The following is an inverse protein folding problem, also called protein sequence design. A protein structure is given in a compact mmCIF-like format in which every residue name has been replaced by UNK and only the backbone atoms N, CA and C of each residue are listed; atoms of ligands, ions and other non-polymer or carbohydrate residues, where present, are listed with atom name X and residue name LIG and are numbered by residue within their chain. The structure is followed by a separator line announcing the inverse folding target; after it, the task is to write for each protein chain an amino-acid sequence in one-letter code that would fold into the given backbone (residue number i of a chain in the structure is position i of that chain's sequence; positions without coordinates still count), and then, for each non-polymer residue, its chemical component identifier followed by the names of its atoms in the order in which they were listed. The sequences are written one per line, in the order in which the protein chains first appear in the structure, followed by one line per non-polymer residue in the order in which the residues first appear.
data_IF_867339898727
#
_entry.id   IF_867339898727
#
_cell.length_a   1.000
_cell.length_b   1.000
_cell.length_c   1.000
_cell.angle_alpha   90.00
_cell.angle_beta   90.00
_cell.angle_gamma   90.00
#
_symmetry.space_group_name_H-M   'P 1'
#
loop_
_entity.id
_entity.type
_entity.pdbx_description
1 polymer ?
#
# COMPACT_ATOMS: atom_id res chain seq x y z
N UNK A 1 -26.76 -9.79 -2.26
CA UNK A 1 -26.58 -9.13 -0.60
C UNK A 1 -25.01 -9.15 -1.15
N UNK A 2 -24.42 -8.37 -0.43
CA UNK A 2 -22.70 -8.10 -0.31
C UNK A 2 -22.35 -9.30 0.37
N UNK A 3 -22.64 -10.26 0.91
CA UNK A 3 -22.03 -11.35 0.61
C UNK A 3 -21.85 -12.04 -0.45
N UNK A 4 -22.29 -12.28 -1.10
CA UNK A 4 -22.22 -12.85 -2.31
C UNK A 4 -21.12 -12.06 -3.55
N UNK A 5 -20.52 -10.95 -2.74
CA UNK A 5 -19.74 -9.93 -3.41
C UNK A 5 -18.44 -9.94 -2.90
N UNK A 6 -17.90 -10.83 -1.62
CA UNK A 6 -16.69 -11.18 -1.13
C UNK A 6 -15.37 -10.93 -1.75
N UNK A 7 -15.50 -11.51 -3.13
CA UNK A 7 -14.63 -11.86 -4.00
C UNK A 7 -14.42 -10.30 -4.41
N UNK A 8 -15.13 -10.03 -4.94
CA UNK A 8 -15.57 -8.56 -5.90
C UNK A 8 -14.67 -7.53 -5.02
N UNK A 9 -15.03 -7.31 -3.36
CA UNK A 9 -14.85 -6.22 -2.49
C UNK A 9 -13.15 -6.71 -2.35
N UNK A 10 -12.96 -7.79 -2.28
CA UNK A 10 -11.85 -8.17 -1.64
C UNK A 10 -10.30 -7.71 -2.88
N UNK A 11 -10.87 -7.75 -4.22
CA UNK A 11 -9.79 -7.77 -5.48
C UNK A 11 -9.76 -6.04 -5.26
N UNK A 12 -11.14 -5.47 -5.49
CA UNK A 12 -11.13 -3.27 -5.62
C UNK A 12 -9.92 -3.20 -4.60
N UNK A 13 -10.32 -3.66 -2.79
CA UNK A 13 -9.35 -3.27 -1.55
C UNK A 13 -8.15 -3.53 -2.02
N UNK A 14 -7.72 -4.54 -2.12
CA UNK A 14 -6.19 -4.94 -2.63
C UNK A 14 -5.23 -4.20 -4.00
N UNK A 15 -6.15 -3.92 -4.43
CA UNK A 15 -5.57 -3.11 -5.78
C UNK A 15 -5.60 -1.52 -5.33
N UNK A 16 -6.55 -1.26 -4.47
CA UNK A 16 -6.24 0.15 -3.95
C UNK A 16 -6.03 0.68 -2.98
N UNK A 17 -5.67 -0.30 -1.80
CA UNK A 17 -4.45 0.00 -0.75
C UNK A 17 -3.20 -0.47 -1.02
N UNK A 18 -3.30 -1.15 -2.02
CA UNK A 18 -1.45 -1.76 -1.84
C UNK A 18 -1.08 -3.16 -1.02
N UNK A 19 -2.27 -3.30 0.16
CA UNK A 19 -1.79 -4.24 1.40
C UNK A 19 -2.99 -5.54 1.31
N UNK A 20 -2.14 -6.42 1.43
CA UNK A 20 -3.14 -7.37 1.46
C UNK A 20 -4.41 -7.70 2.46
N UNK A 21 -5.98 -7.64 2.20
CA UNK A 21 -6.68 -7.55 2.78
C UNK A 21 -7.84 -8.99 3.08
N UNK A 22 -8.31 -8.94 3.68
CA UNK A 22 -9.21 -10.09 4.52
C UNK A 22 -10.73 -9.82 4.61
N UNK A 23 -11.44 -10.52 4.15
CA UNK A 23 -12.89 -10.18 5.05
C UNK A 23 -13.45 -11.44 5.14
N UNK A 24 -14.19 -11.59 6.04
CA UNK A 24 -15.58 -12.47 6.67
C UNK A 24 -17.24 -11.57 6.35
N UNK A 25 -17.92 -12.41 5.86
CA UNK A 25 -19.34 -11.79 5.83
C UNK A 25 -19.93 -11.69 7.16
N UNK A 26 -20.86 -10.89 7.60
CA UNK A 26 -21.09 -10.67 8.57
C UNK A 26 -22.84 -11.11 8.59
N UNK A 27 -23.33 -12.32 9.43
CA UNK A 27 -24.86 -12.44 9.37
C UNK A 27 -25.19 -11.60 10.46
N UNK A 28 -24.87 -11.03 11.38
CA UNK A 28 -25.39 -10.35 12.61
C UNK A 28 -26.44 -9.24 11.70
N UNK A 29 -27.29 -8.89 12.83
CA UNK A 29 -28.19 -8.02 12.28
C UNK A 29 -29.57 -8.31 10.97
N UNK A 30 -30.05 -7.31 10.63
CA UNK A 30 -30.92 -7.56 9.40
C UNK A 30 -30.66 -7.99 8.19
N UNK A 31 -29.65 -7.59 7.70
CA UNK A 31 -29.02 -7.73 6.74
C UNK A 31 -27.24 -8.26 6.49
N UNK A 32 -27.13 -9.15 6.03
CA UNK A 32 -25.98 -9.51 5.42
C UNK A 32 -24.60 -8.38 5.35
N UNK A 33 -23.45 -8.22 6.35
CA UNK A 33 -22.72 -7.07 5.89
C UNK A 33 -21.11 -7.66 5.55
N UNK A 34 -20.12 -6.91 5.59
CA UNK A 34 -18.63 -7.49 5.17
C UNK A 34 -17.77 -6.62 6.34
N UNK A 35 -17.26 -7.39 7.34
CA UNK A 35 -15.85 -6.94 7.84
C UNK A 35 -14.87 -7.49 6.92
N UNK A 36 -14.03 -6.33 7.12
CA UNK A 36 -12.83 -6.30 6.47
C UNK A 36 -11.66 -5.65 6.81
N UNK A 37 -10.35 -6.37 6.86
CA UNK A 37 -9.11 -6.02 8.07
C UNK A 37 -8.00 -6.05 6.90
N UNK A 38 -6.71 -5.85 7.28
CA UNK A 38 -5.45 -6.08 7.00
C UNK A 38 -5.30 -7.62 7.12
N UNK A 39 -4.98 -8.33 5.88
CA UNK A 39 -4.46 -9.68 6.26
C UNK A 39 -3.30 -10.25 7.44
N UNK A 40 -2.48 -9.56 8.03
CA UNK A 40 -0.98 -9.58 8.30
C UNK A 40 -1.84 -9.24 9.87
N UNK A 41 -2.63 -8.48 10.33
CA UNK A 41 -3.25 -7.73 11.61
C UNK A 41 -4.44 -8.63 12.03
N UNK A 42 -5.05 -9.64 11.56
CA UNK A 42 -6.51 -9.90 11.67
C UNK A 42 -7.69 -9.35 12.19
N UNK A 43 -9.15 -10.06 12.41
CA UNK A 43 -9.88 -8.98 13.06
C UNK A 43 -9.80 -8.44 14.77
N UNK A 44 -8.71 -8.94 15.10
CA UNK A 44 -8.85 -8.31 16.81
C UNK A 44 -7.39 -7.74 16.85
N UNK A 45 -6.71 -7.94 16.17
CA UNK A 45 -5.49 -6.84 16.51
C UNK A 45 -5.11 -5.76 15.86
N UNK A 46 -6.35 -5.36 14.41
CA UNK A 46 -5.79 -4.37 13.91
C UNK A 46 -6.88 -3.31 13.60
N UNK A 47 -7.02 -2.57 12.22
CA UNK A 47 -8.58 -1.57 12.37
C UNK A 47 -9.25 -2.90 11.24
N UNK A 48 -10.58 -2.84 11.87
CA UNK A 48 -12.02 -3.16 11.00
C UNK A 48 -12.72 -2.43 10.41
N UNK A 49 -12.96 -2.49 8.93
CA UNK A 49 -13.87 -1.25 7.88
C UNK A 49 -15.22 -2.66 8.12
N UNK A 50 -16.46 -2.26 8.72
CA UNK A 50 -17.19 -3.19 8.69
C UNK A 50 -18.70 -1.94 7.62
N UNK A 51 -18.63 -2.80 6.20
CA UNK A 51 -19.66 -2.28 5.06
C UNK A 51 -20.96 -2.89 5.16
N UNK A 52 -21.88 -2.08 5.46
CA UNK A 52 -23.56 -2.87 5.68
C UNK A 52 -24.37 -1.88 4.43
N UNK A 53 -25.48 -2.35 4.23
CA UNK A 53 -26.54 -1.44 3.54
C UNK A 53 -26.67 -0.82 4.53
N UNK A 54 -27.34 0.57 4.09
CA UNK A 54 -27.93 1.78 4.60
C UNK A 54 -29.09 1.96 3.97
N UNK A 55 -30.56 1.58 4.80
CA UNK A 55 -31.89 1.94 4.26
C UNK A 55 -32.27 1.45 2.53
N UNK A 56 -32.59 1.38 2.07
CA UNK A 56 -33.06 1.16 0.32
C UNK A 56 -32.13 1.55 -0.62
N UNK A 57 -31.31 2.67 -0.35
CA UNK A 57 -30.59 3.09 -1.61
C UNK A 57 -29.14 3.69 -1.22
N UNK A 58 -28.24 2.81 -0.28
CA UNK A 58 -27.24 3.56 0.13
C UNK A 58 -25.81 2.44 0.93
N UNK A 59 -24.94 2.73 1.24
CA UNK A 59 -23.96 1.70 2.17
C UNK A 59 -23.62 2.86 3.59
N UNK A 60 -23.35 1.95 4.58
CA UNK A 60 -22.78 2.71 5.66
C UNK A 60 -21.46 1.96 5.91
N UNK A 61 -20.23 2.64 5.68
CA UNK A 61 -18.71 1.98 6.67
C UNK A 61 -18.64 2.31 7.83
N UNK A 62 -18.45 1.36 8.39
CA UNK A 62 -17.48 1.74 9.94
C UNK A 62 -16.39 1.23 10.89
N UNK A 63 -15.90 2.35 10.56
CA UNK A 63 -14.40 1.91 11.04
C UNK A 63 -14.26 2.01 12.03
N UNK A 64 -13.65 0.75 12.94
CA UNK A 64 -13.21 0.17 14.47
C UNK A 64 -11.68 -0.29 14.89
N UNK A 65 -11.84 -0.66 16.19
CA UNK A 65 -10.59 -1.55 16.40
C UNK A 65 -10.82 -2.83 16.29
N UNK A 66 -9.76 -3.99 17.03
CA UNK A 66 -10.33 -5.09 17.60
C UNK A 66 -10.12 -4.83 18.77
N UNK A 67 -10.65 -6.03 19.60
CA UNK A 67 -10.59 -5.89 20.93
C UNK A 67 -9.50 -5.90 21.24
N UNK A 68 -8.13 -6.70 20.65
CA UNK A 68 -6.67 -6.97 21.16
C UNK A 68 -5.58 -6.04 20.26
N UNK A 69 -6.07 -4.73 19.89
CA UNK A 69 -5.34 -3.82 18.92
C UNK A 69 -4.52 -2.90 19.68
N UNK A 70 -4.20 -3.34 20.81
CA UNK A 70 -3.33 -2.35 21.64
C UNK A 70 -1.81 -1.82 21.52
N UNK A 71 -1.38 -2.60 20.50
CA UNK A 71 0.26 -2.93 19.66
C UNK A 71 -0.26 -2.11 18.66
N UNK A 72 -1.07 -2.62 18.04
CA UNK A 72 -1.35 -1.36 16.71
C UNK A 72 -1.42 0.21 16.96
N UNK A 73 -2.62 0.02 18.11
CA UNK A 73 -3.11 1.54 18.69
C UNK A 73 -1.59 2.66 19.27
N UNK A 74 -0.58 1.80 19.54
CA UNK A 74 0.42 2.33 20.09
C UNK A 74 1.34 2.59 18.66
N UNK A 75 1.82 1.85 17.79
CA UNK A 75 2.27 1.85 16.42
C UNK A 75 1.00 3.60 15.90
N UNK A 76 0.28 3.17 15.70
CA UNK A 76 -0.85 4.39 15.26
C UNK A 76 -0.47 6.01 15.93
N UNK A 77 -0.27 6.08 17.75
CA UNK A 77 0.26 6.65 18.12
C UNK A 77 1.50 7.70 18.35
N UNK A 78 2.33 6.54 17.63
CA UNK A 78 3.64 6.96 17.58
C UNK A 78 4.03 7.76 16.05
N UNK A 79 3.18 7.16 15.12
CA UNK A 79 3.56 7.83 13.71
C UNK A 79 4.07 9.12 13.64
N UNK A 80 4.53 9.63 12.17
CA UNK A 80 5.20 10.51 12.48
C UNK A 80 4.27 11.54 11.96
N UNK A 81 4.44 13.47 12.47
CA UNK A 81 3.39 13.86 11.49
C UNK A 81 3.01 14.02 9.98
N UNK A 82 4.35 13.46 9.11
CA UNK A 82 4.09 12.98 8.10
C UNK A 82 3.01 12.14 7.51
N UNK A 83 3.07 11.06 8.18
CA UNK A 83 2.24 10.00 8.00
C UNK A 83 0.86 10.28 8.88
N UNK A 84 0.69 11.22 10.01
CA UNK A 84 -0.27 11.69 9.91
C UNK A 84 -1.11 12.65 9.33
N UNK A 85 -0.37 13.38 8.51
CA UNK A 85 -1.16 14.43 7.42
C UNK A 85 -1.29 13.23 6.30
N UNK A 86 -0.45 12.74 6.02
CA UNK A 86 -0.96 11.92 4.94
C UNK A 86 -2.36 10.80 4.98
N UNK A 87 -2.53 10.72 6.18
CA UNK A 87 -3.49 9.68 6.82
C UNK A 87 -4.70 10.75 6.74
N UNK A 88 -4.89 11.89 7.30
CA UNK A 88 -5.67 12.61 7.26
C UNK A 88 -6.41 12.89 5.67
N UNK A 89 -5.21 13.87 4.96
CA UNK A 89 -5.40 13.79 3.46
C UNK A 89 -6.16 12.74 2.96
N UNK A 90 -5.91 11.55 3.28
CA UNK A 90 -6.33 10.51 2.48
C UNK A 90 -7.76 10.27 2.86
N UNK A 91 -8.24 10.67 3.98
CA UNK A 91 -9.71 10.60 4.41
C UNK A 91 -10.16 11.91 4.21
N UNK A 92 -9.33 12.92 3.94
CA UNK A 92 -10.37 14.04 3.46
C UNK A 92 -10.49 13.87 1.53
N UNK A 93 -9.95 12.76 1.05
CA UNK A 93 -10.03 12.75 -0.05
C UNK A 93 -11.55 11.96 -0.94
N UNK A 94 -12.22 11.07 0.31
CA UNK A 94 -13.30 10.53 0.20
C UNK A 94 -14.48 11.92 -0.20
N UNK A 95 -14.97 11.22 -1.44
CA UNK A 95 -16.12 12.47 -1.78
C UNK A 95 -17.29 12.98 -1.30
N UNK A 96 -17.22 14.41 -0.82
CA UNK A 96 -18.45 15.06 -0.20
C UNK A 96 -19.85 14.05 -0.40
N UNK A 97 -19.83 13.47 -1.42
CA UNK A 97 -21.31 12.77 -1.57
C UNK A 97 -21.62 11.62 -0.15
N UNK A 98 -20.10 11.12 0.60
CA UNK A 98 -20.31 10.08 1.28
C UNK A 98 -20.29 11.16 2.50
N UNK A 99 -21.04 11.47 3.80
CA UNK A 99 -21.09 11.56 4.68
C UNK A 99 -20.35 10.97 6.15
N UNK A 100 -18.91 11.72 5.97
CA UNK A 100 -18.08 10.96 7.28
C UNK A 100 -18.00 12.02 8.53
N UNK A 101 -18.30 11.33 9.46
CA UNK A 101 -18.20 11.43 10.90
C UNK A 101 -17.36 10.54 11.86
N UNK A 102 -16.85 11.40 12.44
CA UNK A 102 -16.00 11.03 13.56
C UNK A 102 -16.33 11.47 14.84
N UNK A 103 -16.95 10.51 15.87
CA UNK A 103 -17.85 11.39 16.75
C UNK A 103 -16.86 12.20 17.60
N UNK A 104 -16.80 13.12 18.44
CA UNK A 104 -15.67 13.99 19.03
C UNK A 104 -14.89 14.26 18.62
N UNK A 105 -15.26 14.54 16.98
CA UNK A 105 -13.80 15.29 16.49
C UNK A 105 -14.18 15.90 14.65
N UNK A 106 -13.33 16.84 14.23
CA UNK A 106 -13.58 17.70 13.17
C UNK A 106 -12.68 17.00 12.04
N UNK A 107 -12.95 16.89 10.81
CA UNK A 107 -12.84 16.68 9.84
C UNK A 107 -12.15 17.57 9.16
N UNK A 108 -10.74 17.83 8.91
CA UNK A 108 -9.96 17.55 9.19
C UNK A 108 -8.61 17.37 9.48
N UNK A 109 -8.49 17.17 11.22
CA UNK A 109 -7.74 17.44 11.58
C UNK A 109 -8.22 15.77 12.63
N UNK A 110 -8.36 15.19 12.46
CA UNK A 110 -8.81 13.64 13.14
C UNK A 110 -7.83 12.78 13.46
N UNK A 111 -7.21 12.34 14.67
CA UNK A 111 -7.02 11.31 15.14
C UNK A 111 -7.45 10.25 16.13
N UNK A 112 -6.53 9.18 15.88
CA UNK A 112 -6.62 7.97 16.58
C UNK A 112 -6.35 7.76 17.81
N UNK A 113 -7.04 8.19 18.74
CA UNK A 113 -5.95 8.10 20.32
C UNK A 113 -6.30 6.64 21.79
N UNK A 114 -7.36 5.65 20.66
CA UNK A 114 -7.61 4.72 21.35
C UNK A 114 -8.56 3.96 20.70
N UNK A 115 -8.61 2.26 21.27
CA UNK A 115 -9.56 1.33 20.58
C UNK A 115 -11.24 2.03 20.43
N UNK A 116 -11.60 2.87 20.93
CA UNK A 116 -12.91 3.64 21.50
C UNK A 116 -12.96 4.71 20.12
N UNK A 117 -12.05 4.81 19.35
CA UNK A 117 -12.06 5.47 18.19
C UNK A 117 -12.95 5.13 16.86
N UNK A 118 -13.76 5.90 16.53
CA UNK A 118 -14.95 5.17 15.40
C UNK A 118 -15.01 6.12 14.44
N UNK A 119 -15.06 5.87 12.95
CA UNK A 119 -15.00 6.58 11.56
C UNK A 119 -16.34 6.12 11.63
N UNK A 120 -17.47 6.43 10.64
CA UNK A 120 -18.49 6.08 9.73
C UNK A 120 -18.59 7.11 8.57
N UNK A 121 -18.40 6.86 7.95
CA UNK A 121 -19.03 7.01 6.47
C UNK A 121 -20.37 6.14 5.74
N UNK A 122 -21.00 7.49 5.46
CA UNK A 122 -22.70 6.68 4.90
C UNK A 122 -22.78 7.35 3.20
N UNK A 123 -23.05 6.22 2.42
CA UNK A 123 -22.81 7.12 1.61
C UNK A 123 -24.65 6.76 0.41
N UNK A 124 -25.30 7.67 0.32
CA UNK A 124 -26.70 8.03 0.34
C UNK A 124 -26.63 7.57 -1.57
N UNK A 125 -27.96 7.97 -1.67
CA UNK A 125 -28.78 8.12 -2.89
C UNK A 125 -28.29 7.07 -3.93
N UNK A 126 -27.90 5.67 -3.68
CA UNK A 126 -27.48 4.78 -4.65
C UNK A 126 -29.11 4.26 -5.10
N UNK A 127 -29.56 4.24 -6.57
CA UNK A 127 -30.27 3.60 -7.26
C UNK A 127 -30.49 1.83 -6.95
N UNK A 128 -28.96 1.13 -7.29
CA UNK A 128 -29.41 -0.42 -7.26
C UNK A 128 -27.54 -0.20 -6.38
N UNK A 129 -27.69 -0.26 -5.23
CA UNK A 129 -26.71 -0.54 -4.24
C UNK A 129 -25.95 -1.75 -3.99
N UNK A 130 -27.04 -2.79 -4.48
CA UNK A 130 -26.55 -4.17 -4.30
C UNK A 130 -25.87 -4.28 -6.18
N UNK A 131 -25.62 -3.82 -7.11
CA UNK A 131 -24.98 -3.87 -8.23
C UNK A 131 -23.37 -3.55 -7.77
N UNK A 132 -22.54 -4.51 -8.92
CA UNK A 132 -20.77 -4.37 -8.94
C UNK A 132 -20.54 -3.15 -8.71
N UNK A 133 -20.92 -1.87 -9.40
CA UNK A 133 -20.70 -0.58 -9.94
C UNK A 133 -20.59 -0.14 -8.52
N UNK A 134 -22.11 -0.26 -8.16
CA UNK A 134 -22.12 0.80 -6.55
C UNK A 134 -22.07 0.33 -5.43
N UNK A 135 -21.14 -1.56 -5.98
CA UNK A 135 -19.96 -1.76 -4.79
C UNK A 135 -18.92 -1.49 -3.87
N UNK A 136 -18.23 -1.37 -5.84
CA UNK A 136 -16.92 -0.87 -6.15
C UNK A 136 -16.66 0.84 -5.75
N UNK A 137 -17.68 1.40 -6.47
CA UNK A 137 -17.55 2.61 -6.51
C UNK A 137 -17.61 3.39 -4.73
N UNK A 138 -18.29 2.51 -4.06
CA UNK A 138 -18.14 2.44 -2.00
C UNK A 138 -16.69 2.10 -1.59
N UNK A 139 -16.33 0.90 -2.20
CA UNK A 139 -15.04 0.34 -1.95
C UNK A 139 -13.92 1.29 -2.46
N UNK A 140 -14.29 1.40 -3.62
CA UNK A 140 -12.53 2.68 -4.11
C UNK A 140 -12.92 3.69 -3.43
N UNK A 141 -13.73 4.58 -3.05
CA UNK A 141 -13.89 5.89 -2.74
C UNK A 141 -14.56 6.22 -1.27
N UNK A 142 -14.31 5.18 -0.30
CA UNK A 142 -14.64 4.84 0.94
C UNK A 142 -13.80 4.20 1.15
N UNK A 143 -13.69 2.98 1.26
CA UNK A 143 -13.42 2.06 1.99
C UNK A 143 -12.01 2.09 1.63
N UNK A 144 -10.86 1.87 0.81
CA UNK A 144 -9.87 2.40 -0.11
C UNK A 144 -8.99 3.66 0.78
N UNK A 145 -9.54 5.03 0.64
CA UNK A 145 -8.68 6.05 1.71
C UNK A 145 -9.38 5.17 3.33
N UNK A 146 -9.70 5.34 3.87
CA UNK A 146 -9.92 4.94 5.17
C UNK A 146 -9.33 3.96 5.45
N UNK A 147 -8.94 2.84 4.55
CA UNK A 147 -7.75 1.85 5.16
C UNK A 147 -6.71 1.85 4.84
N UNK A 148 -6.43 2.84 3.66
CA UNK A 148 -5.08 3.32 3.57
C UNK A 148 -4.49 4.02 4.42
N UNK A 149 -4.99 5.35 4.62
CA UNK A 149 -4.96 5.73 6.14
C UNK A 149 -4.64 5.55 7.63
N UNK A 150 -5.39 4.04 7.62
CA UNK A 150 -4.28 3.23 8.80
C UNK A 150 -3.33 2.83 8.03
N UNK A 151 -2.93 2.49 7.30
CA UNK A 151 -1.91 1.57 6.75
C UNK A 151 -0.72 2.41 6.79
N UNK A 152 -0.96 3.48 6.97
CA UNK A 152 0.17 4.72 6.53
C UNK A 152 0.39 5.03 8.52
N UNK A 153 -0.66 4.93 8.54
CA UNK A 153 -0.15 5.31 10.71
C UNK A 153 -0.10 4.17 11.49
N UNK A 154 0.19 3.06 10.83
CA UNK A 154 0.50 2.03 11.50
C UNK A 154 1.82 1.71 10.70
N UNK A 155 2.70 2.24 9.91
CA UNK A 155 3.66 2.06 9.35
C UNK A 155 3.54 0.31 8.24
N UNK A 156 2.77 0.42 7.67
CA UNK A 156 2.42 -1.11 6.84
C UNK A 156 3.73 -0.74 5.67
N UNK A 157 4.55 -1.43 5.61
CA UNK A 157 6.01 -2.02 4.75
C UNK A 157 5.80 -3.03 4.52
N UNK A 158 5.90 -3.50 3.23
CA UNK A 158 5.90 -4.90 2.57
C UNK A 158 7.38 -5.15 2.44
N UNK A 159 7.55 -6.71 3.56
CA UNK A 159 8.54 -7.00 3.70
C UNK A 159 9.14 -7.61 2.95
N UNK A 160 10.76 -7.77 2.73
CA UNK A 160 11.52 -8.69 1.32
C UNK A 160 12.80 -8.98 2.58
N UNK A 161 12.20 -10.71 2.24
CA UNK A 161 13.52 -11.91 3.55
C UNK A 161 14.89 -11.42 3.39
N UNK A 162 15.55 -11.81 4.36
CA UNK A 162 16.84 -12.05 4.70
C UNK A 162 17.41 -13.62 4.87
N UNK A 163 18.05 -14.06 3.57
CA UNK A 163 18.55 -15.09 3.91
C UNK A 163 19.83 -15.62 5.05
N UNK A 164 19.19 -16.74 5.86
CA UNK A 164 20.46 -17.08 7.36
C UNK A 164 19.73 -18.39 8.29
N UNK A 165 18.47 -18.28 8.04
CA UNK A 165 17.96 -19.50 8.82
C UNK A 165 17.91 -20.67 8.14
N UNK A 166 18.63 -21.71 9.26
CA UNK A 166 18.00 -23.13 8.15
C UNK A 166 16.94 -23.25 7.47
N UNK A 167 17.07 -23.40 6.03
CA UNK A 167 15.95 -23.63 5.12
C UNK A 167 15.31 -24.55 6.02
N UNK A 168 13.72 -24.30 6.13
CA UNK A 168 12.28 -25.10 6.77
C UNK A 168 12.61 -26.61 6.02
N UNK A 169 12.33 -27.64 6.50
CA UNK A 169 12.62 -29.07 5.55
C UNK A 169 11.23 -28.99 5.08
N UNK A 170 10.53 -28.32 4.92
CA UNK A 170 9.34 -28.59 4.63
C UNK A 170 8.53 -27.39 3.56
N UNK A 171 7.85 -27.43 2.27
CA UNK A 171 7.49 -26.53 1.74
C UNK A 171 6.15 -25.91 2.29
N UNK A 172 6.30 -24.24 2.54
CA UNK A 172 4.74 -23.69 3.09
C UNK A 172 5.19 -23.48 4.80
N UNK A 173 6.53 -24.13 4.94
CA UNK A 173 6.62 -23.66 6.63
C UNK A 173 6.85 -21.71 6.95
N UNK A 174 6.37 -21.29 7.80
CA UNK A 174 6.12 -19.73 8.25
C UNK A 174 7.71 -19.59 8.37
N UNK A 175 8.59 -18.78 7.97
CA UNK A 175 10.02 -17.81 8.42
C UNK A 175 9.29 -16.52 8.72
N UNK A 176 10.23 -16.01 9.96
CA UNK A 176 10.11 -14.74 10.57
C UNK A 176 11.13 -14.12 10.66
N UNK A 177 11.43 -13.00 9.35
CA UNK A 177 11.95 -12.14 9.37
C UNK A 177 12.24 -10.69 10.30
N UNK A 178 13.57 -10.20 10.52
CA UNK A 178 13.57 -9.22 11.48
C UNK A 178 14.01 -8.19 10.06
N UNK A 179 13.49 -6.75 9.19
CA UNK A 179 14.33 -6.12 8.21
C UNK A 179 14.18 -4.67 9.65
N UNK A 180 15.87 -4.25 9.14
CA UNK A 180 16.24 -2.94 9.41
C UNK A 180 15.87 -2.05 7.57
N UNK A 181 15.28 -1.20 7.66
CA UNK A 181 15.18 -0.20 6.38
C UNK A 181 16.08 1.25 6.40
N UNK A 182 16.40 1.72 5.51
CA UNK A 182 17.39 2.85 5.37
C UNK A 182 16.36 3.62 4.31
N UNK A 183 16.00 4.80 4.91
CA UNK A 183 14.76 5.89 4.22
C UNK A 183 15.14 6.09 3.44
N UNK A 184 14.26 6.49 2.56
CA UNK A 184 14.73 6.62 1.06
C UNK A 184 13.67 8.00 0.95
N UNK A 185 14.41 9.34 0.58
CA UNK A 185 13.29 10.39 0.13
C UNK A 185 12.98 10.20 -1.32
N UNK A 186 11.18 10.30 -1.29
CA UNK A 186 10.57 9.94 -2.39
C UNK A 186 11.06 11.40 -3.33
N UNK A 187 11.38 12.71 -3.46
CA UNK A 187 11.38 13.31 -4.09
C UNK A 187 12.43 12.97 -4.82
N UNK A 188 13.82 12.13 -4.68
CA UNK A 188 15.10 11.94 -5.15
C UNK A 188 14.82 11.26 -6.22
N UNK A 189 13.43 10.12 -6.46
CA UNK A 189 12.97 9.29 -7.60
C UNK A 189 12.32 10.19 -8.42
N UNK A 190 11.64 11.38 -8.19
CA UNK A 190 11.04 12.50 -9.04
C UNK A 190 11.97 13.04 -9.67
N UNK A 191 12.76 13.44 -8.88
CA UNK A 191 14.30 14.35 -9.44
C UNK A 191 15.05 13.51 -10.76
N UNK A 192 15.41 12.67 -10.26
CA UNK A 192 15.83 11.57 -11.04
C UNK A 192 14.73 11.09 -12.43
N UNK A 193 13.65 10.67 -12.44
CA UNK A 193 12.76 10.56 -13.36
C UNK A 193 12.63 11.73 -14.09
N UNK A 194 12.90 12.77 -13.48
CA UNK A 194 12.47 14.46 -14.45
C UNK A 194 14.20 15.14 -15.20
N UNK A 195 15.07 14.46 -14.65
CA UNK A 195 16.29 14.91 -15.40
C UNK A 195 16.64 13.50 -16.12
N UNK A 196 16.51 12.41 -16.21
CA UNK A 196 17.17 11.04 -16.78
C UNK A 196 15.82 10.85 -17.77
N UNK A 197 14.62 11.28 -17.48
CA UNK A 197 13.56 10.60 -18.25
C UNK A 197 13.56 9.54 -17.61
N UNK A 198 12.25 8.51 -18.39
CA UNK A 198 11.51 7.09 -18.15
C UNK A 198 11.93 6.07 -19.52
N UNK A 199 13.55 6.35 -19.32
CA UNK A 199 14.31 5.59 -20.34
C UNK A 199 15.10 4.76 -19.68
N UNK A 200 15.05 3.57 -19.59
CA UNK A 200 15.93 2.58 -18.85
C UNK A 200 17.80 2.90 -19.27
N UNK A 201 18.25 3.28 -18.36
CA UNK A 201 19.68 3.72 -18.76
C UNK A 201 20.38 2.67 -18.80
N UNK A 202 20.57 1.48 -18.76
CA UNK A 202 20.96 0.10 -19.22
C UNK A 202 20.53 -0.22 -20.50
N UNK A 203 19.69 -0.97 -20.81
CA UNK A 203 18.96 -1.23 -22.09
C UNK A 203 18.21 -0.02 -22.91
N UNK A 204 17.88 0.57 -22.55
CA UNK A 204 17.60 1.76 -23.21
C UNK A 204 15.91 1.75 -23.71
N UNK A 205 15.04 0.53 -23.00
CA UNK A 205 13.87 0.27 -23.08
C UNK A 205 13.43 1.88 -22.40
N UNK A 206 11.88 1.90 -23.33
CA UNK A 206 11.26 3.69 -23.27
C UNK A 206 9.66 2.57 -22.85
N UNK A 207 9.10 2.01 -21.58
CA UNK A 207 7.80 1.28 -21.41
C UNK A 207 6.75 2.04 -21.61
N UNK A 208 6.70 3.90 -21.88
CA UNK A 208 5.41 3.83 -22.75
C UNK A 208 5.40 4.29 -24.12
N UNK A 209 6.33 3.55 -24.70
CA UNK A 209 6.34 3.60 -26.22
C UNK A 209 5.84 2.02 -26.25
N UNK A 210 5.95 1.13 -25.40
CA UNK A 210 5.56 -0.27 -25.88
C UNK A 210 3.93 -1.21 -24.95
N UNK A 211 3.95 0.12 -23.79
CA UNK A 211 2.50 0.01 -23.09
C UNK A 211 1.61 0.88 -22.70
N UNK A 212 1.83 2.05 -23.63
CA UNK A 212 1.16 2.99 -23.41
C UNK A 212 0.73 3.89 -22.08
N UNK A 213 -0.55 3.79 -22.12
CA UNK A 213 -1.31 4.30 -20.88
C UNK A 213 -1.12 3.31 -19.84
N UNK A 214 -0.71 2.32 -19.87
CA UNK A 214 -0.09 1.09 -18.78
C UNK A 214 0.88 1.92 -17.80
N UNK A 215 1.32 2.44 -18.11
CA UNK A 215 1.89 3.71 -17.23
C UNK A 215 3.78 4.10 -17.80
N UNK A 216 4.16 4.34 -16.87
CA UNK A 216 5.70 4.67 -16.57
C UNK A 216 5.82 3.27 -15.50
N UNK A 217 6.86 2.25 -16.23
CA UNK A 217 7.09 1.29 -15.62
C UNK A 217 8.76 0.96 -15.57
N UNK A 218 8.98 2.22 -14.39
CA UNK A 218 10.79 2.37 -13.92
C UNK A 218 10.81 2.69 -12.98
N UNK A 219 12.03 2.15 -12.67
CA UNK A 219 12.47 1.76 -11.52
C UNK A 219 13.48 2.87 -10.81
N UNK A 220 13.84 3.42 -10.03
CA UNK A 220 15.02 4.38 -9.51
C UNK A 220 16.38 3.38 -8.76
N UNK A 221 17.29 3.62 -9.33
CA UNK A 221 18.26 2.54 -8.98
C UNK A 221 19.56 3.49 -8.19
N UNK A 222 19.90 3.58 -6.87
CA UNK A 222 21.27 4.17 -6.95
C UNK A 222 22.49 3.18 -7.06
N UNK A 223 23.52 4.19 -8.01
CA UNK A 223 24.37 3.43 -8.36
C UNK A 223 25.70 3.10 -7.04
N UNK A 224 25.34 3.94 -5.92
CA UNK A 224 25.85 3.23 -4.43
C UNK A 224 24.95 2.42 -4.34
N UNK A 225 25.19 0.96 -3.65
CA UNK A 225 24.35 1.10 -2.77
C UNK A 225 24.06 1.38 -1.26
N UNK A 226 22.77 1.96 -1.23
CA UNK A 226 22.19 2.44 0.38
C UNK A 226 22.42 1.27 1.16
N UNK A 227 22.36 -0.12 1.24
CA UNK A 227 22.58 -0.86 1.95
C UNK A 227 24.07 -1.25 2.56
N UNK A 228 24.58 -0.05 1.61
CA UNK A 228 26.05 -0.68 2.44
C UNK A 228 27.05 0.68 2.56
N UNK A 229 25.95 1.63 3.04
CA UNK A 229 26.95 2.97 3.13
C UNK A 229 27.04 2.50 4.80
N UNK A 230 28.44 3.55 5.07
CA UNK A 230 28.45 3.35 6.79
C UNK A 230 27.49 4.32 7.25
N UNK A 231 27.37 5.56 7.05
CA UNK A 231 26.56 6.38 7.86
C UNK A 231 25.88 6.95 6.67
N UNK A 232 24.36 7.23 6.85
CA UNK A 232 23.61 8.73 6.10
C UNK A 232 24.37 9.46 5.42
N UNK A 233 23.51 10.07 4.05
CA UNK A 233 24.12 10.86 3.12
C UNK A 233 23.62 11.54 2.38
N UNK A 234 23.37 12.96 1.86
CA UNK A 234 22.89 13.28 0.91
C UNK A 234 22.88 12.90 -0.62
N UNK A 235 22.38 12.47 -1.57
CA UNK A 235 22.02 11.80 -2.72
C UNK A 235 21.96 12.83 -3.74
N UNK A 236 22.49 12.53 -4.62
CA UNK A 236 22.38 13.92 -6.10
C UNK A 236 21.91 13.11 -7.04
N UNK A 237 20.55 13.39 -7.44
CA UNK A 237 19.59 12.35 -8.59
C UNK A 237 20.18 12.75 -10.15
N UNK A 238 21.31 13.57 -10.05
CA UNK A 238 21.83 13.72 -11.59
C UNK A 238 23.24 12.85 -11.48
N UNK A 239 23.27 12.50 -10.30
CA UNK A 239 25.03 11.61 -10.24
C UNK A 239 24.82 10.18 -9.56
N UNK A 240 23.89 9.94 -8.93
CA UNK A 240 24.26 8.67 -7.94
C UNK A 240 23.10 8.03 -7.89
N UNK A 241 21.97 8.67 -9.14
CA UNK A 241 20.66 7.50 -9.21
C UNK A 241 20.75 7.46 -10.81
N UNK A 242 19.70 6.34 -11.05
CA UNK A 242 19.38 6.37 -12.65
C UNK A 242 18.28 5.71 -12.57
N UNK A 243 17.49 5.70 -14.30
CA UNK A 243 15.92 4.81 -14.30
C UNK A 243 16.65 3.92 -14.96
N UNK A 244 15.91 2.30 -14.33
CA UNK A 244 16.17 1.41 -14.95
C UNK A 244 14.47 0.90 -14.99
N UNK A 245 14.65 -0.20 -16.12
CA UNK A 245 13.69 -1.08 -15.98
C UNK A 245 13.34 -2.18 -15.41
N UNK A 246 12.23 -2.40 -15.31
CA UNK A 246 12.45 -4.03 -13.95
C UNK A 246 13.19 -5.04 -14.24
N UNK A 247 13.26 -5.80 -15.43
CA UNK A 247 14.54 -6.65 -15.63
C UNK A 247 15.79 -6.12 -15.62
N UNK A 248 16.35 -5.09 -15.85
CA UNK A 248 17.54 -3.91 -16.04
C UNK A 248 17.84 -4.38 -14.09
N UNK A 249 17.24 -3.54 -14.05
CA UNK A 249 16.84 -3.23 -12.30
C UNK A 249 16.76 -4.88 -11.31
N UNK A 250 16.55 -6.21 -11.85
CA UNK A 250 16.93 -7.12 -11.20
C UNK A 250 17.54 -7.58 -11.63
N UNK A 251 18.52 -7.92 -12.82
CA UNK A 251 19.41 -8.00 -13.52
C UNK A 251 20.60 -7.44 -12.12
N UNK A 252 20.89 -6.37 -12.48
CA UNK A 252 21.87 -5.75 -11.75
C UNK A 252 21.79 -6.00 -10.18
N UNK A 253 20.81 -6.86 -9.40
CA UNK A 253 20.89 -7.18 -8.48
C UNK A 253 21.03 -8.39 -8.08
N UNK A 254 21.33 -9.08 -9.03
CA UNK A 254 21.78 -10.87 -9.21
C UNK A 254 23.23 -10.50 -8.85
N UNK A 255 24.08 -9.98 -8.43
CA UNK A 255 24.81 -9.58 -8.13
C UNK A 255 24.97 -9.29 -6.59
N UNK A 256 25.19 -10.03 -5.40
CA UNK A 256 24.99 -9.79 -4.22
C UNK A 256 26.46 -9.72 -3.44
N UNK A 257 26.66 -8.90 -2.83
CA UNK A 257 25.98 -8.08 -1.51
C UNK A 257 26.33 -6.39 -2.54
N UNK A 258 26.97 -6.80 -3.36
CA UNK A 258 27.42 -5.35 -4.71
C UNK A 258 27.02 -6.09 -5.80
N UNK A 259 26.10 -4.87 -6.20
CA UNK A 259 25.51 -4.91 -7.67
C UNK A 259 26.23 -4.69 -8.94
N UNK A 260 26.06 -5.41 -9.91
CA UNK A 260 26.24 -4.84 -11.20
C UNK A 260 26.77 -3.32 -11.17
N UNK A 261 28.04 -2.86 -11.74
CA UNK A 261 27.77 -1.88 -12.21
C UNK A 261 27.34 -1.36 -13.92
N UNK A 262 26.71 -0.24 -14.09
CA UNK A 262 25.79 0.28 -15.03
C UNK A 262 26.74 -0.53 -16.45
N UNK A 263 28.50 -0.30 -16.05
CA UNK A 263 29.25 -0.78 -17.15
C UNK A 263 29.08 -2.21 -16.87
N UNK A 264 29.02 -3.15 -16.19
CA UNK A 264 28.71 -4.26 -16.40
C UNK A 264 27.81 -4.84 -16.97
N UNK A 265 26.27 -4.53 -15.89
CA UNK A 265 25.32 -5.08 -17.04
C UNK A 265 25.55 -4.11 -18.61
N UNK A 266 25.85 -3.27 -18.93
CA UNK A 266 25.88 -2.83 -20.39
C UNK A 266 26.64 -4.23 -21.25
N UNK A 267 27.77 -4.46 -20.67
CA UNK A 267 28.67 -5.44 -21.87
C UNK A 267 28.05 -6.71 -21.07
N UNK A 268 27.03 -7.55 -20.49
CA UNK A 268 26.03 -8.48 -20.53
C UNK A 268 25.10 -7.97 -21.81
N UNK A 269 24.75 -7.27 -21.79
CA UNK A 269 23.77 -6.60 -22.78
C UNK A 269 23.92 -6.87 -24.06
N UNK A 270 25.42 -6.61 -24.37
CA UNK A 270 25.85 -6.29 -25.77
C UNK A 270 26.22 -7.85 -26.06
N UNK A 271 26.65 -8.79 -24.88
CA UNK A 271 27.16 -10.13 -25.44
C UNK A 271 25.88 -10.90 -26.17
N UNK A 272 25.55 -10.97 -27.50
CA UNK A 272 24.88 -11.70 -27.80
C UNK A 272 24.77 -13.09 -28.05
N UNK A 273 24.04 -13.78 -27.35
CA UNK A 273 24.26 -15.54 -27.76
C UNK A 273 23.55 -15.89 -28.90
N UNK A 274 25.08 -16.39 -29.58
CA UNK A 274 24.77 -16.98 -31.12
C UNK A 274 23.89 -18.14 -30.88
#
# INVERSE_FOLDING_TARGET
MLAAKKELILKELAEGTGAAVSAEVDLSGLRSGLRIWFSDLDQKHGPVAELRTYGLKGHRVTLTFGSFSGTVLSQILAASPEDVQLAQALVASIRPEADVQIPGQNMPEWHVMNGAFRMVATVRNQEHPLNDSSVIATCRDVIVPIMAAMAELIGYDVIEDRQGEEAPACEGAVLQSVVIRRERNPRNRLLCIRIHGEKCFACGAEPRMTYGDAGSIIEVHHLEPVALLMEPRPYDPRTDLVPLCPNCHRAVHTRRPVPFTMADLKAILGTSYA
#
